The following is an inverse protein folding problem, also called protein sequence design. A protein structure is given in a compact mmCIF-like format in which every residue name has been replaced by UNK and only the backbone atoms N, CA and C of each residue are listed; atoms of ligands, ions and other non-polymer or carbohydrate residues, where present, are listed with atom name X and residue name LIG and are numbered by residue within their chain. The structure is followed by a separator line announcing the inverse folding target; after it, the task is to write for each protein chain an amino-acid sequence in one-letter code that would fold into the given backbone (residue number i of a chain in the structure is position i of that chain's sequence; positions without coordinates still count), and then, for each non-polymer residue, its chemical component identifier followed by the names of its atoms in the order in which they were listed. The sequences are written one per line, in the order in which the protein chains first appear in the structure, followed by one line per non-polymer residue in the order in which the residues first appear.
data_IF_946616294430
#
_entry.id   IF_946616294430
#
_cell.length_a   1.000
_cell.length_b   1.000
_cell.length_c   1.000
_cell.angle_alpha   90.00
_cell.angle_beta   90.00
_cell.angle_gamma   90.00
#
_symmetry.space_group_name_H-M   'P 1'
#
loop_
_entity.id
_entity.type
_entity.pdbx_description
1 polymer ?
#
# COMPACT_ATOMS: atom_id res chain seq x y z
N UNK A 1 -3.34 0.97 31.07
CA UNK A 1 -2.67 2.00 30.30
C UNK A 1 -2.10 0.94 29.32
N UNK A 2 -0.96 0.29 29.17
CA UNK A 2 0.16 -0.47 28.25
C UNK A 2 -0.72 -0.50 26.75
N UNK A 3 -1.73 -1.35 26.67
CA UNK A 3 -2.66 -1.39 24.96
C UNK A 3 -2.77 -0.13 24.46
N UNK A 4 -2.58 1.03 25.36
CA UNK A 4 -3.09 2.15 24.65
C UNK A 4 -2.35 2.98 23.61
N UNK A 5 -0.62 2.99 24.43
CA UNK A 5 0.64 3.26 24.07
C UNK A 5 1.23 2.57 23.08
N UNK A 6 0.59 0.85 22.79
CA UNK A 6 0.91 0.13 21.77
C UNK A 6 0.04 0.24 20.93
N UNK A 7 -0.77 0.41 21.04
CA UNK A 7 -2.26 0.70 19.87
C UNK A 7 -1.62 1.74 18.76
N UNK A 8 -1.20 3.17 19.78
CA UNK A 8 -0.64 4.54 19.48
C UNK A 8 0.95 4.24 18.64
N UNK A 9 1.31 3.60 19.09
CA UNK A 9 2.97 3.44 18.71
C UNK A 9 2.67 2.43 17.08
N UNK A 10 2.13 1.59 17.20
CA UNK A 10 1.25 0.53 16.25
C UNK A 10 1.04 1.55 14.88
N UNK A 11 -0.05 2.27 15.08
CA UNK A 11 -0.77 2.74 13.98
C UNK A 11 0.01 3.79 13.31
N UNK A 12 0.77 4.68 14.38
CA UNK A 12 1.88 5.51 14.00
C UNK A 12 3.36 4.58 13.05
N UNK A 13 3.56 3.79 13.46
CA UNK A 13 4.42 3.08 12.61
C UNK A 13 3.86 2.56 11.43
N UNK A 14 2.42 2.15 11.24
CA UNK A 14 1.75 1.73 9.90
C UNK A 14 1.74 3.20 8.96
N UNK A 15 1.11 3.95 9.93
CA UNK A 15 1.32 5.32 8.66
C UNK A 15 2.99 5.36 8.16
N UNK A 16 4.14 5.67 9.11
CA UNK A 16 5.28 5.65 8.41
C UNK A 16 5.27 4.34 7.56
N UNK A 17 5.53 3.31 8.13
CA UNK A 17 5.30 2.04 6.54
C UNK A 17 4.63 2.50 5.58
N UNK A 18 3.46 2.97 5.63
CA UNK A 18 2.77 3.58 4.37
C UNK A 18 3.31 4.10 3.50
N UNK A 19 4.03 4.86 4.01
CA UNK A 19 4.88 6.55 3.62
C UNK A 19 6.29 6.43 3.23
N UNK A 20 6.52 5.39 3.84
CA UNK A 20 7.95 4.86 3.96
C UNK A 20 7.62 4.08 2.32
N UNK A 21 7.16 3.20 2.53
CA UNK A 21 6.47 2.31 1.38
C UNK A 21 6.51 3.43 -0.31
N UNK A 22 6.05 4.65 -0.24
CA UNK A 22 5.78 5.24 -0.76
C UNK A 22 6.93 6.02 -1.11
N UNK A 23 7.74 6.59 -0.27
CA UNK A 23 9.40 7.20 -1.05
C UNK A 23 10.24 6.44 -1.29
N UNK A 24 10.56 5.16 -0.61
CA UNK A 24 11.83 4.66 -0.65
C UNK A 24 11.61 3.17 -1.61
N UNK A 25 10.41 2.82 -1.87
CA UNK A 25 9.92 1.05 -2.53
C UNK A 25 9.57 1.75 -3.71
N UNK A 26 10.19 0.95 -4.85
CA UNK A 26 11.16 0.11 -4.33
C UNK A 26 12.13 0.83 -4.94
N UNK A 27 13.40 0.63 -4.14
CA UNK A 27 14.71 0.84 -4.74
C UNK A 27 15.87 0.33 -6.02
N UNK A 28 15.83 0.87 -7.17
CA UNK A 28 16.65 0.68 -8.24
C UNK A 28 17.11 -0.15 -8.40
N UNK A 29 18.53 -0.44 -7.42
CA UNK A 29 19.20 -1.51 -7.30
C UNK A 29 18.26 -2.79 -6.79
N UNK A 30 17.13 -3.51 -5.69
CA UNK A 30 16.72 -3.87 -5.16
C UNK A 30 16.12 -4.31 -6.51
N UNK A 31 15.31 -3.50 -7.38
CA UNK A 31 14.44 -4.02 -8.27
C UNK A 31 15.19 -4.84 -9.81
N UNK A 32 16.62 -3.70 -9.50
CA UNK A 32 17.46 -5.01 -10.45
C UNK A 32 17.84 -6.01 -10.31
N UNK A 33 18.36 -6.14 -8.90
CA UNK A 33 18.80 -7.41 -8.15
C UNK A 33 17.14 -8.43 -8.36
N UNK A 34 15.84 -8.19 -7.76
CA UNK A 34 14.88 -9.04 -8.44
C UNK A 34 14.64 -9.44 -9.66
N UNK A 35 15.01 -8.33 -10.76
CA UNK A 35 14.97 -8.75 -12.18
C UNK A 35 16.02 -9.44 -12.42
N UNK A 36 17.15 -9.43 -12.21
CA UNK A 36 18.39 -10.83 -12.02
C UNK A 36 17.60 -12.04 -11.83
N UNK A 37 17.35 -12.45 -10.15
CA UNK A 37 17.13 -13.38 -9.95
C UNK A 37 15.93 -14.39 -10.38
N UNK A 38 14.63 -13.63 -10.42
CA UNK A 38 13.21 -13.79 -10.86
C UNK A 38 12.47 -13.09 -12.01
N UNK A 39 13.22 -12.87 -13.20
CA UNK A 39 13.66 -12.60 -14.43
C UNK A 39 12.35 -11.19 -14.80
N UNK A 40 12.39 -11.39 -16.14
CA UNK A 40 11.47 -9.69 -16.46
C UNK A 40 10.20 -10.18 -16.51
N UNK A 41 9.80 -11.19 -16.82
CA UNK A 41 8.04 -11.68 -16.12
C UNK A 41 7.48 -11.53 -14.96
N UNK A 42 8.35 -11.89 -14.27
CA UNK A 42 7.67 -11.73 -12.41
C UNK A 42 7.85 -10.40 -12.16
N UNK A 43 8.59 -9.44 -12.77
CA UNK A 43 8.79 -8.31 -12.16
C UNK A 43 7.44 -7.40 -12.70
N UNK A 44 7.34 -7.94 -14.16
CA UNK A 44 5.85 -7.02 -14.89
C UNK A 44 4.35 -7.59 -14.06
N UNK A 45 4.82 -9.01 -13.58
CA UNK A 45 3.53 -9.67 -13.14
C UNK A 45 3.11 -9.00 -11.88
N UNK A 46 4.30 -8.57 -11.04
CA UNK A 46 4.32 -7.84 -9.38
C UNK A 46 4.36 -6.46 -9.99
N UNK A 47 4.34 -5.97 -10.65
CA UNK A 47 4.29 -4.15 -11.19
C UNK A 47 2.39 -4.47 -11.60
N UNK A 48 1.71 -5.13 -12.41
CA UNK A 48 0.49 -5.33 -12.63
C UNK A 48 -0.43 -5.49 -11.13
N UNK A 49 0.15 -6.26 -10.95
CA UNK A 49 -0.29 -6.70 -9.21
C UNK A 49 -0.64 -5.26 -8.34
N UNK A 50 0.57 -4.48 -8.22
CA UNK A 50 0.62 -3.07 -7.65
C UNK A 50 -0.60 -2.10 -8.17
N UNK A 51 -0.63 -2.24 -9.74
CA UNK A 51 -1.04 -1.40 -10.46
C UNK A 51 -3.27 -1.90 -10.08
N UNK A 52 -3.61 -3.03 -10.31
CA UNK A 52 -4.45 -3.99 -9.98
C UNK A 52 -5.04 -3.37 -8.46
N UNK A 53 -4.39 -3.67 -7.65
CA UNK A 53 -4.31 -3.21 -6.74
C UNK A 53 -4.73 -1.72 -6.06
N UNK A 54 -4.41 -1.09 -6.39
CA UNK A 54 -3.86 0.55 -6.69
C UNK A 54 -5.60 1.03 -7.06
N UNK A 55 -6.23 0.32 -8.45
CA UNK A 55 -7.31 0.84 -8.68
C UNK A 55 -8.36 -0.34 -7.69
N UNK A 56 -8.31 -1.33 -7.08
CA UNK A 56 -9.07 -1.49 -6.34
C UNK A 56 -9.72 -0.69 -4.91
N UNK A 57 -10.87 -1.14 -4.45
CA UNK A 57 -11.97 -0.54 -3.96
C UNK A 57 -11.68 -1.37 -2.47
N UNK A 58 -10.44 -2.23 -2.09
CA UNK A 58 -10.68 -2.83 -1.21
C UNK A 58 -9.99 -1.75 0.08
N UNK A 59 -8.88 -1.01 -0.09
CA UNK A 59 -8.58 -0.05 0.88
C UNK A 59 -10.05 1.20 1.70
N UNK A 60 -10.70 1.29 0.59
CA UNK A 60 -11.48 2.40 0.61
C UNK A 60 -12.81 1.80 1.51
N UNK A 61 -13.51 0.31 0.90
CA UNK A 61 -14.53 0.18 1.93
C UNK A 61 -13.59 -0.50 3.37
N UNK A 62 -12.51 -0.96 3.56
CA UNK A 62 -11.64 -1.01 4.90
C UNK A 62 -11.88 0.40 5.60
N UNK A 63 -11.46 1.63 5.18
CA UNK A 63 -11.60 2.71 5.63
C UNK A 63 -12.91 3.05 5.58
N UNK A 64 -13.84 2.94 4.90
CA UNK A 64 -15.42 3.31 5.50
C UNK A 64 -16.24 2.06 6.50
N UNK A 65 -15.66 0.90 6.91
CA UNK A 65 -15.60 0.56 7.76
C UNK A 65 -15.36 0.39 8.69
N UNK A 66 -14.30 0.75 8.89
CA UNK A 66 -13.35 1.73 9.94
C UNK A 66 -13.90 3.09 10.39
N UNK A 67 -14.39 3.99 9.72
CA UNK A 67 -14.68 5.41 10.11
C UNK A 67 -16.13 5.02 10.86
N UNK A 68 -17.31 3.74 10.14
CA UNK A 68 -18.12 3.33 10.62
C UNK A 68 -17.95 2.77 11.87
N UNK A 69 -17.18 2.05 12.08
CA UNK A 69 -16.96 1.62 13.94
C UNK A 69 -16.36 2.66 14.86
N UNK A 70 -15.61 3.50 14.09
CA UNK A 70 -15.27 4.81 15.05
C UNK A 70 -16.41 5.70 15.55
N UNK A 71 -17.44 5.90 14.25
CA UNK A 71 -18.49 6.28 14.85
C UNK A 71 -19.31 6.17 15.97
N UNK A 72 -19.39 4.88 15.69
CA UNK A 72 -20.40 3.95 16.64
C UNK A 72 -19.87 3.55 18.17
N UNK A 73 -18.23 3.76 18.18
CA UNK A 73 -17.49 3.88 19.60
C UNK A 73 -17.70 4.98 19.83
N UNK A 74 -17.83 6.03 19.49
CA UNK A 74 -17.98 7.20 20.25
C UNK A 74 -18.96 7.77 20.69
N UNK A 75 -20.29 7.07 19.73
CA UNK A 75 -21.75 7.36 20.25
C UNK A 75 -21.99 6.75 21.44
N UNK A 76 -21.31 5.15 21.57
CA UNK A 76 -21.43 4.36 22.82
C UNK A 76 -20.93 5.18 24.24
N UNK A 77 -19.62 6.01 23.87
CA UNK A 77 -18.83 6.17 24.86
C UNK A 77 -19.63 7.69 25.42
N UNK A 78 -20.02 8.38 24.94
CA UNK A 78 -20.83 9.64 25.25
C UNK A 78 -22.08 9.10 25.57
N UNK A 79 -22.82 7.90 26.22
CA UNK A 79 -23.24 7.12 26.41
C UNK A 79 -22.92 6.73 28.29
N UNK A 80 -21.52 6.62 28.14
CA UNK A 80 -20.66 5.92 29.48
C UNK A 80 -20.24 7.10 30.19
N UNK A 81 -20.79 8.07 29.95
CA UNK A 81 -20.09 9.00 30.84
C UNK A 81 -18.44 9.61 31.07
N UNK A 82 -17.90 9.08 29.69
CA UNK A 82 -16.44 9.18 29.42
C UNK A 82 -15.99 10.07 29.60
N UNK A 83 -15.18 10.85 29.72
CA UNK A 83 -14.27 12.13 29.77
C UNK A 83 -14.05 12.19 28.59
N UNK A 84 -14.52 13.29 27.62
CA UNK A 84 -13.84 13.35 25.84
C UNK A 84 -12.75 13.16 25.72
N UNK A 85 -11.16 13.66 26.70
CA UNK A 85 -9.99 13.47 26.58
C UNK A 85 -9.30 11.64 26.52
N UNK A 86 -10.64 11.20 27.66
CA UNK A 86 -10.13 9.23 26.84
C UNK A 86 -10.92 9.19 25.65
N UNK A 87 -12.13 9.63 25.40
CA UNK A 87 -12.80 9.31 24.22
C UNK A 87 -11.40 9.11 23.13
N UNK A 88 -11.00 10.53 22.71
CA UNK A 88 -9.95 11.24 21.91
C UNK A 88 -8.83 10.39 22.11
N UNK A 89 -8.05 9.87 23.36
CA UNK A 89 -6.80 9.39 23.17
C UNK A 89 -7.33 7.95 22.79
N UNK A 90 -8.65 7.75 22.79
CA UNK A 90 -9.04 6.35 22.42
C UNK A 90 -8.82 5.77 20.75
N UNK A 91 -9.58 7.04 20.12
CA UNK A 91 -10.52 7.01 18.63
C UNK A 91 -8.73 7.69 17.86
N UNK A 92 -7.79 8.24 18.64
CA UNK A 92 -6.91 8.56 17.90
C UNK A 92 -5.44 7.67 16.53
N UNK A 93 -5.84 6.18 17.52
CA UNK A 93 -4.98 5.31 16.31
C UNK A 93 -5.61 4.91 15.68
N UNK A 94 -7.13 5.10 15.60
CA UNK A 94 -7.80 4.23 14.65
C UNK A 94 -7.86 5.63 13.36
N UNK A 95 -8.25 6.45 14.14
CA UNK A 95 -7.61 7.55 12.80
C UNK A 95 -6.56 7.80 12.12
N UNK A 96 -5.53 7.55 12.87
CA UNK A 96 -3.86 7.16 11.96
C UNK A 96 -3.79 6.12 11.00
N UNK A 97 -4.36 4.66 11.76
CA UNK A 97 -5.04 3.91 10.69
C UNK A 97 -6.09 4.01 9.35
N UNK A 98 -6.83 4.71 9.92
CA UNK A 98 -7.65 5.15 8.42
C UNK A 98 -6.99 5.80 7.50
N UNK A 99 -6.18 7.14 7.84
CA UNK A 99 -5.21 7.71 6.92
C UNK A 99 -4.43 6.58 6.34
N UNK A 100 -3.83 5.77 6.84
CA UNK A 100 -3.00 5.27 6.24
C UNK A 100 -3.54 4.51 5.10
N UNK A 101 -4.61 3.54 5.32
CA UNK A 101 -5.46 3.00 4.30
C UNK A 101 -6.20 3.90 3.45
N UNK A 102 -6.42 5.04 3.96
CA UNK A 102 -6.48 5.81 2.09
C UNK A 102 -5.27 6.37 1.60
N UNK A 103 -3.94 6.50 1.99
CA UNK A 103 -3.06 6.69 1.26
C UNK A 103 -2.56 5.33 0.80
N UNK A 104 -2.71 4.34 1.12
CA UNK A 104 -2.22 2.62 0.23
C UNK A 104 -2.59 2.97 -0.99
N UNK A 105 -3.60 3.15 -1.41
CA UNK A 105 -3.83 3.41 -3.23
C UNK A 105 -2.69 4.23 -3.45
N UNK A 106 -2.66 5.18 -3.01
CA UNK A 106 -1.57 6.45 -3.54
C UNK A 106 -0.24 5.93 -4.12
N UNK A 107 0.21 5.23 -2.28
CA UNK A 107 1.51 4.87 -2.42
C UNK A 107 1.75 3.99 -3.24
N UNK A 108 0.91 2.70 -3.72
CA UNK A 108 0.96 1.56 -4.65
C UNK A 108 1.10 2.24 -6.16
N UNK A 109 0.35 3.43 -6.64
CA UNK A 109 0.33 3.53 -7.81
C UNK A 109 1.95 4.25 -8.20
N UNK A 110 2.32 5.17 -7.11
CA UNK A 110 3.67 5.84 -7.05
C UNK A 110 4.52 4.24 -7.29
N UNK A 111 4.80 3.07 -6.89
CA UNK A 111 5.19 1.99 -6.82
C UNK A 111 5.73 1.69 -8.12
N UNK A 112 3.89 1.53 -8.51
CA UNK A 112 4.04 1.16 -10.35
C UNK A 112 4.38 1.70 -11.06
N UNK A 113 4.52 3.29 -10.68
CA UNK A 113 5.01 3.79 -11.92
C UNK A 113 6.39 4.36 -11.63
N UNK A 114 7.39 3.70 -10.68
CA UNK A 114 8.23 3.88 -10.34
C UNK A 114 9.45 2.60 -11.30
N UNK A 115 8.26 1.74 -10.99
CA UNK A 115 8.73 0.13 -11.68
C UNK A 115 8.13 0.12 -13.17
N UNK A 116 7.66 1.08 -13.69
CA UNK A 116 7.43 1.30 -15.12
C UNK A 116 8.49 1.68 -15.72
N UNK A 117 9.07 3.27 -14.71
CA UNK A 117 9.89 4.26 -15.46
C UNK A 117 11.89 3.28 -15.04
N UNK A 118 11.50 2.19 -14.51
CA UNK A 118 12.97 1.45 -14.46
C UNK A 118 12.86 0.18 -15.43
N UNK A 119 11.76 0.38 -16.41
CA UNK A 119 11.31 -0.60 -17.15
C UNK A 119 11.86 -0.03 -18.59
N UNK A 120 11.84 1.32 -18.60
CA UNK A 120 11.81 2.13 -19.81
C UNK A 120 13.20 2.56 -19.65
N UNK A 121 13.72 2.73 -18.69
CA UNK A 121 15.57 2.79 -18.44
C UNK A 121 16.30 1.47 -18.49
N UNK A 122 15.84 0.17 -18.83
CA UNK A 122 16.19 -1.00 -19.30
C UNK A 122 15.89 -1.01 -21.19
N UNK A 123 15.17 0.21 -21.61
CA UNK A 123 14.60 -0.28 -23.06
C UNK A 123 13.56 -1.15 -23.15
N UNK A 124 12.75 -1.58 -22.34
CA UNK A 124 11.49 -2.05 -22.28
C UNK A 124 10.39 -0.93 -22.41
N UNK A 125 9.15 -1.94 -23.32
CA UNK A 125 8.11 -0.78 -23.55
C UNK A 125 7.17 -1.98 -22.02
N UNK A 126 6.98 -0.81 -20.94
CA UNK A 126 6.11 -1.41 -19.88
C UNK A 126 4.30 -1.50 -20.40
N UNK A 127 3.68 -0.92 -21.39
CA UNK A 127 2.52 -1.28 -22.03
C UNK A 127 2.20 -2.29 -22.99
N UNK A 128 3.63 -2.63 -23.63
CA UNK A 128 3.30 -3.62 -24.24
C UNK A 128 2.75 -4.98 -23.47
N UNK A 129 2.15 -5.49 -24.54
CA UNK A 129 0.64 -6.73 -23.92
C UNK A 129 1.63 -7.86 -23.76
N UNK A 130 0.94 -8.84 -23.05
CA UNK A 130 2.01 -10.20 -23.20
C UNK A 130 2.02 -10.86 -24.43
N UNK A 131 2.78 -10.75 -25.32
CA UNK A 131 2.91 -11.36 -26.21
C UNK A 131 3.71 -10.78 -27.59
N UNK A 132 4.48 -9.61 -27.54
CA UNK A 132 4.97 -8.48 -28.20
C UNK A 132 6.21 -8.53 -28.15
N UNK A 133 7.11 -8.87 -27.06
CA UNK A 133 8.36 -9.21 -27.04
C UNK A 133 9.17 -10.43 -27.42
N UNK A 134 8.45 -11.54 -27.37
CA UNK A 134 8.68 -12.92 -28.18
C UNK A 134 8.61 -12.93 -29.52
N UNK A 135 10.02 -12.32 -30.10
CA UNK A 135 10.31 -12.39 -31.11
C UNK A 135 10.75 -14.09 -31.41
N UNK A 136 11.21 -14.41 -32.50
CA UNK A 136 11.34 -15.86 -33.03
C UNK A 136 12.23 -17.19 -32.78
N UNK A 137 12.78 -16.51 -31.07
CA UNK A 137 13.75 -17.20 -30.73
C UNK A 137 13.60 -18.16 -29.47
N UNK A 138 12.20 -18.42 -29.34
CA UNK A 138 10.96 -18.83 -28.02
C UNK A 138 10.94 -20.51 -28.63
N UNK A 139 11.40 -21.28 -29.35
CA UNK A 139 10.97 -22.23 -30.28
C UNK A 139 12.58 -22.93 -30.02
N UNK A 140 12.60 -23.60 -28.95
CA UNK A 140 13.72 -24.67 -28.37
C UNK A 140 14.32 -24.29 -26.87
N UNK A 141 14.10 -25.26 -26.25
CA UNK A 141 13.78 -26.52 -25.84
C UNK A 141 12.71 -26.98 -24.97
#
# INVERSE_FOLDING_TARGET
MATGVVAALLSVLVLAFVEGLRLFYPAHETWLRLRRIRGRRLVRVTRRRYEAAAEGTVPRRLATLLLGLIIVWVAIASLLDKRWNEVVLDVLPSVIVWLALLRTPGALRVIARRMKEFERLQGEDPDAGPGEDDGPAAVRL
#
